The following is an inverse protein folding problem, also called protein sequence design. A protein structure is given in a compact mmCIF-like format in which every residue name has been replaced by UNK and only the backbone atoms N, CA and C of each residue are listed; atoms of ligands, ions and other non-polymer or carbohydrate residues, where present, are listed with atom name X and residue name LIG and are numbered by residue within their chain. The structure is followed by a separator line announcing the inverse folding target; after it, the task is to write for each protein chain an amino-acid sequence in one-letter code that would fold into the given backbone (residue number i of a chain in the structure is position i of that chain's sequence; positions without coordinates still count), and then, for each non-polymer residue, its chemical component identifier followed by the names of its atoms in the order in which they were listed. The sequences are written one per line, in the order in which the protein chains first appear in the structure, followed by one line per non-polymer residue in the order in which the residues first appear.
data_IF_078911086069
#
_entry.id   IF_078911086069
#
_cell.length_a   1.000
_cell.length_b   1.000
_cell.length_c   1.000
_cell.angle_alpha   90.00
_cell.angle_beta   90.00
_cell.angle_gamma   90.00
#
_symmetry.space_group_name_H-M   'P 1'
#
loop_
_entity.id
_entity.type
_entity.pdbx_description
1 polymer ?
#
# COMPACT_ATOMS: atom_id res chain seq x y z
N UNK A 1 60.17 -82.09 27.17
CA UNK A 1 58.65 -81.66 26.91
C UNK A 1 58.40 -79.87 26.75
N UNK A 2 57.26 -79.36 25.41
CA UNK A 2 57.91 -78.38 25.08
C UNK A 2 56.76 -77.66 25.73
N UNK A 3 57.22 -76.37 26.40
CA UNK A 3 55.75 -75.37 27.36
C UNK A 3 55.56 -74.12 26.42
N UNK A 4 54.34 -74.22 26.39
CA UNK A 4 54.19 -72.96 25.17
C UNK A 4 53.39 -71.78 26.21
N UNK A 5 53.82 -71.28 25.84
CA UNK A 5 53.80 -69.23 26.52
C UNK A 5 52.37 -68.69 25.36
N UNK A 6 51.38 -68.39 26.19
CA UNK A 6 50.68 -67.48 25.63
C UNK A 6 50.38 -66.17 25.68
N UNK A 7 50.87 -65.51 24.74
CA UNK A 7 50.79 -64.15 25.13
C UNK A 7 49.54 -63.07 24.93
N UNK A 8 48.66 -62.81 25.80
CA UNK A 8 47.73 -61.65 26.15
C UNK A 8 47.82 -60.84 24.92
N UNK A 9 46.66 -60.36 24.39
CA UNK A 9 46.52 -59.66 24.07
C UNK A 9 45.95 -58.44 24.57
N UNK A 10 46.02 -57.13 24.88
CA UNK A 10 45.55 -56.18 25.71
C UNK A 10 44.74 -55.29 24.48
N UNK A 11 43.70 -55.15 24.24
CA UNK A 11 43.08 -54.28 23.70
C UNK A 11 42.14 -53.16 24.58
N UNK A 12 42.80 -52.12 23.88
CA UNK A 12 42.12 -50.83 24.72
C UNK A 12 41.66 -49.85 24.15
N UNK A 13 40.55 -50.01 24.45
CA UNK A 13 39.63 -49.41 24.56
C UNK A 13 39.49 -47.27 24.24
N UNK A 14 39.54 -46.58 23.79
CA UNK A 14 39.46 -45.52 23.65
C UNK A 14 38.44 -45.07 23.30
N UNK A 15 37.39 -45.10 24.15
CA UNK A 15 35.94 -43.78 24.61
C UNK A 15 36.27 -42.80 24.23
N UNK A 16 36.01 -42.51 22.96
CA UNK A 16 35.67 -40.75 22.25
C UNK A 16 34.71 -40.07 22.57
N UNK A 17 34.57 -39.65 23.75
CA UNK A 17 33.62 -38.75 23.97
C UNK A 17 32.98 -37.18 23.23
N UNK A 18 32.55 -37.77 22.30
CA UNK A 18 31.64 -36.50 21.28
C UNK A 18 30.82 -35.49 22.16
N UNK A 19 31.04 -34.23 22.44
CA UNK A 19 30.75 -32.82 23.41
C UNK A 19 29.90 -32.51 21.86
N UNK A 20 29.16 -32.79 22.16
CA UNK A 20 27.57 -32.41 21.20
C UNK A 20 27.33 -30.88 22.27
N UNK A 21 27.95 -29.77 21.25
CA UNK A 21 27.60 -28.37 21.38
C UNK A 21 26.45 -28.31 20.31
N UNK A 22 25.41 -27.71 21.50
CA UNK A 22 24.09 -27.60 21.08
C UNK A 22 24.49 -25.95 21.04
N UNK A 23 23.92 -25.50 19.67
CA UNK A 23 23.93 -24.14 19.40
C UNK A 23 22.76 -23.63 19.78
N UNK A 24 22.71 -22.81 20.91
CA UNK A 24 21.79 -22.57 21.12
C UNK A 24 21.26 -20.98 20.27
N UNK A 25 20.21 -21.40 19.63
CA UNK A 25 19.88 -20.61 18.65
C UNK A 25 19.03 -19.10 19.95
N UNK A 26 19.82 -18.36 19.78
CA UNK A 26 19.09 -16.85 20.13
C UNK A 26 18.20 -16.89 19.22
N UNK A 27 16.76 -16.77 19.51
CA UNK A 27 15.79 -15.89 18.95
C UNK A 27 16.45 -14.36 19.26
N UNK A 28 16.34 -13.52 18.39
CA UNK A 28 16.72 -12.46 18.13
C UNK A 28 15.37 -11.40 18.45
N UNK A 29 15.56 -10.59 19.95
CA UNK A 29 14.55 -10.00 20.13
C UNK A 29 13.85 -9.59 18.78
N UNK A 30 12.56 -9.20 19.34
CA UNK A 30 11.41 -8.49 18.01
C UNK A 30 12.06 -6.99 17.92
N UNK A 31 12.21 -6.71 16.87
CA UNK A 31 12.52 -5.26 16.31
C UNK A 31 11.58 -4.45 17.06
N UNK A 32 12.30 -3.21 17.56
CA UNK A 32 11.18 -2.06 17.74
C UNK A 32 10.45 -1.58 16.83
N UNK A 33 8.97 -1.55 17.56
CA UNK A 33 8.27 -1.22 16.31
C UNK A 33 8.75 0.69 15.68
N UNK A 34 8.24 0.57 14.32
CA UNK A 34 8.56 2.00 13.89
C UNK A 34 7.91 2.93 14.27
N UNK A 35 6.68 3.14 14.21
CA UNK A 35 5.78 4.31 15.05
C UNK A 35 4.75 3.63 15.63
N UNK A 36 3.80 4.15 16.02
CA UNK A 36 3.27 4.36 17.13
C UNK A 36 1.24 4.98 16.61
N UNK A 37 0.64 4.29 16.44
CA UNK A 37 -1.16 4.97 16.09
C UNK A 37 -1.76 4.36 17.87
N UNK A 38 -2.23 5.18 17.95
CA UNK A 38 -3.40 5.23 18.99
C UNK A 38 -4.55 5.91 18.04
N UNK A 39 -5.69 4.58 18.14
CA UNK A 39 -6.72 5.01 17.33
C UNK A 39 -7.81 5.34 18.39
N UNK A 40 -8.62 6.47 18.35
CA UNK A 40 -10.30 6.89 19.10
C UNK A 40 -11.05 6.33 18.54
N UNK A 41 -12.00 5.55 19.33
CA UNK A 41 -13.15 5.35 18.90
C UNK A 41 -14.49 5.59 20.54
N UNK A 42 -15.62 5.47 19.81
CA UNK A 42 -16.87 5.93 20.85
C UNK A 42 -17.54 4.41 21.45
N UNK A 43 -17.97 3.60 20.77
CA UNK A 43 -18.66 2.48 20.95
C UNK A 43 -20.20 2.61 21.06
N UNK A 44 -20.68 4.32 20.92
CA UNK A 44 -22.06 4.41 21.19
C UNK A 44 -22.49 5.05 20.07
N UNK A 45 -22.04 4.86 18.96
CA UNK A 45 -22.68 5.84 17.47
C UNK A 45 -24.07 4.88 16.50
N UNK A 46 -23.59 4.69 15.88
CA UNK A 46 -24.61 3.32 14.80
C UNK A 46 -24.03 2.16 14.90
N UNK A 47 -24.44 0.97 14.81
CA UNK A 47 -24.70 -0.23 14.99
C UNK A 47 -23.35 -0.34 13.64
N UNK A 48 -23.54 0.20 12.58
CA UNK A 48 -22.60 -0.08 11.76
C UNK A 48 -21.20 0.53 11.92
N UNK A 49 -20.80 1.86 12.26
CA UNK A 49 -19.62 2.45 13.37
C UNK A 49 -19.09 1.45 13.73
N UNK A 50 -19.88 0.84 15.17
CA UNK A 50 -19.65 0.29 16.01
C UNK A 50 -18.99 -1.65 15.26
N UNK A 51 -19.65 -1.55 14.50
CA UNK A 51 -19.04 -3.10 13.56
C UNK A 51 -18.01 -2.68 13.21
N UNK A 52 -17.70 -1.40 12.44
CA UNK A 52 -16.46 -1.03 11.80
C UNK A 52 -15.04 -0.83 12.73
N UNK A 53 -15.54 -0.07 13.99
CA UNK A 53 -13.95 -0.06 15.13
C UNK A 53 -14.01 -1.56 15.48
N UNK A 54 -14.99 -2.53 16.13
CA UNK A 54 -14.76 -3.92 16.06
C UNK A 54 -13.60 -5.08 14.91
N UNK A 55 -14.28 -4.87 13.77
CA UNK A 55 -13.13 -5.25 12.97
C UNK A 55 -11.82 -4.58 12.81
N UNK A 56 -11.88 -3.28 13.26
CA UNK A 56 -10.75 -2.30 13.07
C UNK A 56 -9.46 -2.73 14.87
N UNK A 57 -10.30 -3.45 15.42
CA UNK A 57 -9.73 -3.84 16.36
C UNK A 57 -9.36 -5.07 16.42
N UNK A 58 -9.66 -5.82 15.32
CA UNK A 58 -8.68 -7.34 14.48
C UNK A 58 -7.81 -7.01 13.69
N UNK A 59 -8.11 -6.09 12.84
CA UNK A 59 -7.48 -6.10 11.47
C UNK A 59 -6.52 -5.12 11.82
N UNK A 60 -6.03 -4.27 12.30
CA UNK A 60 -5.53 -3.10 12.43
C UNK A 60 -3.87 -3.99 13.40
N UNK A 61 -4.44 -4.80 14.23
CA UNK A 61 -2.73 -5.51 14.75
C UNK A 61 -2.24 -6.64 14.18
N UNK A 62 -3.01 -6.79 13.19
CA UNK A 62 -2.60 -7.74 12.13
C UNK A 62 -1.60 -7.01 11.15
N UNK A 63 -2.04 -6.03 10.69
CA UNK A 63 -0.91 -4.83 9.49
C UNK A 63 -0.34 -4.52 11.20
N UNK A 64 -0.21 -4.11 11.97
CA UNK A 64 0.61 -3.73 12.90
C UNK A 64 2.00 -4.56 12.96
N UNK A 65 1.58 -5.90 12.98
CA UNK A 65 2.21 -6.75 13.45
C UNK A 65 3.36 -7.30 11.91
N UNK A 66 2.66 -7.27 11.22
CA UNK A 66 3.46 -7.21 9.72
C UNK A 66 3.98 -6.48 9.22
N UNK A 67 3.84 -5.09 9.01
CA UNK A 67 4.63 -3.82 8.89
C UNK A 67 5.35 -2.81 10.38
N UNK A 68 5.47 -3.78 11.35
CA UNK A 68 6.30 -3.57 12.38
C UNK A 68 5.90 -2.05 12.98
N UNK A 69 4.76 -1.53 13.26
CA UNK A 69 4.27 -0.75 13.83
C UNK A 69 3.25 -1.06 15.41
N UNK A 70 3.63 -0.23 16.27
CA UNK A 70 2.57 -0.83 17.32
C UNK A 70 0.75 0.40 17.28
N UNK A 71 0.00 -0.84 17.37
CA UNK A 71 -1.42 -0.22 17.22
C UNK A 71 -2.27 -0.06 18.67
N UNK A 72 -2.71 0.63 19.18
CA UNK A 72 -4.05 0.70 20.94
C UNK A 72 -4.80 1.39 20.00
N UNK A 73 -6.36 0.84 20.57
CA UNK A 73 -7.61 1.64 20.43
C UNK A 73 -7.89 1.85 21.98
N UNK A 74 -8.80 2.74 22.40
CA UNK A 74 -9.00 3.24 23.21
C UNK A 74 -10.47 4.27 22.56
N UNK A 75 -11.18 3.85 23.98
CA UNK A 75 -12.45 4.80 24.09
C UNK A 75 -12.49 6.64 24.89
N UNK A 76 -10.86 5.93 25.80
CA UNK A 76 -10.84 7.23 26.34
C UNK A 76 -9.73 8.49 25.52
N UNK A 77 -11.20 9.32 25.06
CA UNK A 77 -10.79 10.88 24.49
C UNK A 77 -9.66 11.47 25.38
N UNK A 78 -9.74 11.25 26.58
CA UNK A 78 -9.26 12.34 27.58
C UNK A 78 -7.69 12.40 27.61
N UNK A 79 -7.07 11.43 26.83
CA UNK A 79 -5.78 10.94 26.81
C UNK A 79 -5.53 12.56 25.16
N UNK A 80 -6.46 13.13 24.77
CA UNK A 80 -5.92 14.05 23.89
C UNK A 80 -6.07 15.16 24.77
N UNK A 81 -5.85 15.65 25.37
CA UNK A 81 -5.62 17.01 26.77
C UNK A 81 -3.72 16.74 26.76
N UNK A 82 -3.08 15.44 26.62
CA UNK A 82 -1.64 15.71 26.94
C UNK A 82 -0.92 14.97 26.11
N UNK A 83 -1.77 14.86 24.51
CA UNK A 83 -1.17 13.72 23.57
C UNK A 83 -0.13 14.95 22.87
N UNK A 84 0.84 14.53 22.52
CA UNK A 84 2.07 14.98 22.01
C UNK A 84 2.71 13.50 20.90
N UNK A 85 3.83 13.97 19.61
CA UNK A 85 4.43 12.99 18.65
C UNK A 85 5.42 11.71 19.69
N UNK A 86 5.83 12.45 20.95
CA UNK A 86 6.23 11.06 21.59
C UNK A 86 5.16 10.03 22.63
N UNK A 87 4.10 10.21 22.19
CA UNK A 87 3.11 9.25 22.61
C UNK A 87 2.42 8.49 21.81
N UNK A 88 2.08 9.70 20.27
CA UNK A 88 1.52 8.46 19.35
C UNK A 88 2.50 9.06 18.10
N UNK A 89 2.49 8.47 16.73
CA UNK A 89 3.02 9.30 15.85
C UNK A 89 1.39 9.76 14.91
N UNK A 90 1.14 8.40 14.58
CA UNK A 90 -0.49 8.97 14.05
C UNK A 90 -1.63 8.14 15.45
N UNK A 91 -2.41 9.09 15.39
CA UNK A 91 -3.89 9.51 15.66
C UNK A 91 -4.91 8.64 14.50
N UNK A 92 -5.74 8.22 14.90
CA UNK A 92 -7.08 7.46 14.07
C UNK A 92 -8.24 8.19 14.70
N UNK A 93 -9.21 8.67 14.26
CA UNK A 93 -10.41 8.39 14.61
C UNK A 93 -10.95 7.61 14.08
N UNK A 94 -11.71 6.42 14.47
CA UNK A 94 -12.49 5.89 13.76
C UNK A 94 -14.01 6.18 13.59
N UNK A 95 -14.98 6.46 14.48
CA UNK A 95 -16.12 6.06 14.32
C UNK A 95 -16.79 7.63 15.17
N UNK A 96 -16.02 8.91 15.81
CA UNK A 96 -16.44 9.72 16.28
C UNK A 96 -15.51 11.17 16.40
N UNK A 97 -15.51 11.88 16.79
CA UNK A 97 -14.68 13.26 16.95
C UNK A 97 -14.73 13.41 18.76
N UNK A 98 -13.69 14.21 19.27
CA UNK A 98 -13.96 14.68 20.47
C UNK A 98 -14.75 16.15 20.50
N UNK A 99 -15.59 16.11 21.18
CA UNK A 99 -16.60 17.01 21.85
C UNK A 99 -16.51 17.83 22.71
N UNK A 100 -15.27 17.47 24.04
CA UNK A 100 -14.58 18.54 24.73
C UNK A 100 -14.07 19.51 24.32
N UNK A 101 -13.64 20.45 25.30
CA UNK A 101 -13.04 21.76 24.27
C UNK A 101 -11.40 21.29 24.43
N UNK A 102 -10.87 20.89 25.35
CA UNK A 102 -9.39 20.71 25.49
C UNK A 102 -9.03 19.49 25.03
N UNK A 103 -10.06 18.58 24.56
CA UNK A 103 -9.60 17.67 24.02
C UNK A 103 -9.21 17.67 22.51
N UNK A 104 -10.15 18.67 22.02
CA UNK A 104 -10.07 19.57 20.45
C UNK A 104 -8.70 20.49 20.82
N UNK A 105 -8.63 21.10 21.64
CA UNK A 105 -7.23 21.97 21.65
C UNK A 105 -6.24 20.80 22.09
N UNK A 106 -5.89 20.18 22.32
CA UNK A 106 -4.78 18.97 22.40
C UNK A 106 -4.61 18.59 21.36
N UNK A 107 -5.72 17.38 20.57
CA UNK A 107 -5.30 17.51 19.31
C UNK A 107 -5.12 18.34 18.05
N UNK A 108 -5.81 19.66 17.97
CA UNK A 108 -5.83 20.88 17.04
C UNK A 108 -3.52 21.27 17.41
N UNK A 109 -3.02 21.21 18.74
CA UNK A 109 -1.69 21.22 19.20
C UNK A 109 -1.06 20.46 18.54
N UNK A 110 -1.34 18.64 19.06
CA UNK A 110 -0.48 17.51 18.83
C UNK A 110 -0.61 17.95 16.45
N UNK A 111 -1.27 18.11 15.81
CA UNK A 111 -1.29 18.52 14.57
C UNK A 111 -0.38 19.50 14.01
N UNK A 112 -0.24 20.93 14.80
CA UNK A 112 0.20 21.62 14.63
C UNK A 112 1.89 21.33 15.04
N UNK A 113 2.69 20.55 15.99
CA UNK A 113 3.47 20.41 16.32
C UNK A 113 4.25 18.78 15.35
N UNK A 114 3.86 18.40 14.35
CA UNK A 114 3.57 17.55 13.19
C UNK A 114 2.97 15.97 13.66
N UNK A 115 2.08 15.62 14.52
CA UNK A 115 1.23 14.87 14.50
C UNK A 115 0.73 14.35 12.92
N UNK A 116 0.85 13.25 12.95
CA UNK A 116 0.24 12.51 11.92
C UNK A 116 -1.08 12.08 12.31
N UNK A 117 -2.14 11.88 11.75
CA UNK A 117 -4.03 11.78 11.18
C UNK A 117 -4.15 10.86 10.29
N UNK A 118 -5.61 10.06 10.64
CA UNK A 118 -6.06 9.40 10.14
C UNK A 118 -7.55 9.30 10.29
N UNK A 119 -8.54 9.91 9.54
CA UNK A 119 -9.81 9.94 9.91
C UNK A 119 -10.60 8.92 9.29
N UNK A 120 -11.27 8.54 9.54
CA UNK A 120 -12.59 7.45 8.41
C UNK A 120 -13.76 8.12 9.10
N UNK A 121 -14.57 7.75 7.86
CA UNK A 121 -16.45 8.30 7.85
C UNK A 121 -16.81 9.29 8.89
N UNK A 122 -17.36 8.48 9.86
CA UNK A 122 -18.10 9.71 10.81
C UNK A 122 -17.36 10.89 11.25
N UNK A 123 -15.91 10.60 11.31
CA UNK A 123 -14.99 11.38 11.61
C UNK A 123 -14.40 12.96 11.15
N UNK A 124 -15.19 13.10 9.82
CA UNK A 124 -15.58 13.96 9.30
C UNK A 124 -17.54 14.68 9.32
N UNK A 125 -18.19 13.99 9.81
CA UNK A 125 -19.48 14.76 10.35
C UNK A 125 -19.68 15.69 11.20
N UNK A 126 -20.25 16.32 10.67
CA UNK A 126 -20.97 17.49 11.11
C UNK A 126 -22.32 18.01 10.95
N UNK A 127 -22.86 18.66 12.31
CA UNK A 127 -24.08 19.12 12.10
C UNK A 127 -23.86 20.50 11.84
N UNK A 128 -22.82 21.41 12.13
CA UNK A 128 -22.61 22.61 11.35
C UNK A 128 -21.03 22.70 11.61
N UNK A 129 -20.34 23.66 10.57
CA UNK A 129 -19.21 23.82 10.08
C UNK A 129 -18.08 24.82 11.34
N UNK A 130 -19.47 25.32 12.24
CA UNK A 130 -18.88 26.30 13.50
C UNK A 130 -18.85 25.22 14.83
N UNK A 131 -19.07 24.49 14.88
CA UNK A 131 -18.83 23.52 15.59
C UNK A 131 -17.37 23.33 16.69
N UNK A 132 -16.50 23.34 15.32
CA UNK A 132 -15.40 22.66 15.14
C UNK A 132 -14.70 23.43 14.38
N UNK A 133 -14.35 24.79 14.26
CA UNK A 133 -14.71 25.54 12.85
C UNK A 133 -12.70 25.61 12.60
N UNK A 134 -11.90 25.10 13.34
CA UNK A 134 -10.34 24.87 13.05
C UNK A 134 -10.48 23.53 12.15
N UNK A 135 -11.30 22.57 12.50
CA UNK A 135 -11.30 21.23 12.08
C UNK A 135 -11.83 21.04 10.84
N UNK A 136 -12.83 21.87 10.41
CA UNK A 136 -14.18 21.53 9.73
C UNK A 136 -13.74 22.44 8.70
N UNK A 137 -13.04 23.61 9.31
CA UNK A 137 -12.81 24.18 7.74
C UNK A 137 -11.04 24.96 6.91
N UNK A 138 -10.77 24.44 8.13
CA UNK A 138 -8.98 24.16 8.16
C UNK A 138 -8.26 23.31 7.76
N UNK A 139 -9.16 22.25 8.69
CA UNK A 139 -8.06 20.89 8.58
C UNK A 139 -8.38 19.85 7.66
N UNK A 140 -9.94 19.28 7.89
CA UNK A 140 -10.85 18.70 6.97
C UNK A 140 -11.26 19.50 5.45
N UNK A 141 -11.20 20.60 5.09
CA UNK A 141 -11.69 21.86 4.18
C UNK A 141 -13.10 21.81 3.91
N UNK A 142 -13.76 20.53 4.38
CA UNK A 142 -15.22 20.47 4.08
C UNK A 142 -16.23 20.78 4.39
N UNK A 143 -16.42 22.03 5.57
CA UNK A 143 -17.25 23.21 5.63
C UNK A 143 -18.43 21.61 6.67
N UNK A 144 -19.69 22.34 6.58
CA UNK A 144 -20.61 21.14 6.96
C UNK A 144 -20.74 20.41 6.09
N UNK A 145 -21.35 18.71 6.73
CA UNK A 145 -21.93 17.42 6.47
C UNK A 145 -23.32 18.23 5.55
N UNK A 146 -23.13 17.81 4.32
CA UNK A 146 -24.33 18.02 3.15
C UNK A 146 -25.64 16.89 3.28
N UNK A 147 -25.02 15.78 2.68
CA UNK A 147 -25.22 14.09 2.46
C UNK A 147 -24.59 13.02 2.29
N UNK A 148 -25.93 11.85 2.82
CA UNK A 148 -24.69 10.88 1.86
C UNK A 148 -25.57 9.69 1.24
N UNK A 149 -25.31 8.88 0.92
CA UNK A 149 -26.14 7.64 -0.05
C UNK A 149 -27.34 7.07 0.79
N UNK A 150 -27.49 6.96 2.06
CA UNK A 150 -28.82 6.87 2.96
C UNK A 150 -28.00 4.89 3.35
N UNK A 151 -28.20 4.38 2.13
CA UNK A 151 -27.88 2.84 2.01
C UNK A 151 -26.44 2.53 1.46
N UNK A 152 -25.52 1.92 2.37
CA UNK A 152 -24.40 1.77 2.13
C UNK A 152 -24.64 0.55 1.21
N UNK A 153 -23.35 1.29 0.11
CA UNK A 153 -23.09 0.23 -1.31
C UNK A 153 -21.95 0.41 -1.52
N UNK A 154 -21.33 -0.51 -2.52
CA UNK A 154 -20.35 0.06 -3.10
C UNK A 154 -20.07 1.10 -4.14
N UNK A 155 -19.22 1.67 -4.74
CA UNK A 155 -18.54 2.48 -5.93
C UNK A 155 -17.80 2.42 -6.83
N UNK A 156 -17.91 2.88 -7.82
CA UNK A 156 -16.59 3.00 -8.46
C UNK A 156 -15.52 4.31 -8.24
N UNK A 157 -14.78 3.90 -7.70
CA UNK A 157 -13.88 4.99 -7.52
C UNK A 157 -12.64 5.61 -8.42
N UNK A 158 -12.43 6.77 -9.03
CA UNK A 158 -11.15 7.35 -9.72
C UNK A 158 -10.10 7.69 -8.92
N UNK A 159 -8.88 7.40 -9.01
CA UNK A 159 -7.43 7.76 -8.20
C UNK A 159 -7.11 8.88 -8.82
N UNK A 160 -7.57 10.74 -7.99
CA UNK A 160 -7.23 11.96 -9.12
C UNK A 160 -5.95 12.41 -9.00
N UNK A 161 -5.18 11.81 -7.57
CA UNK A 161 -4.04 12.38 -7.42
C UNK A 161 -2.70 11.36 -7.35
N UNK A 162 -1.44 11.37 -7.45
CA UNK A 162 -0.76 11.07 -6.84
C UNK A 162 -0.05 11.22 -5.51
N UNK A 163 -0.45 9.84 -4.70
CA UNK A 163 0.38 10.50 -3.19
C UNK A 163 1.02 8.91 -2.80
N UNK A 164 1.47 8.92 -1.55
CA UNK A 164 2.20 8.20 -1.21
C UNK A 164 1.10 6.71 -1.21
N UNK A 165 -0.12 6.86 -0.57
CA UNK A 165 -1.25 6.53 0.25
C UNK A 165 -1.76 5.97 -1.25
N UNK A 166 -2.10 6.86 -2.50
CA UNK A 166 -2.49 6.18 -3.46
C UNK A 166 -1.77 5.09 -4.52
N UNK A 167 -0.28 5.01 -4.13
CA UNK A 167 0.47 4.70 -5.24
C UNK A 167 0.21 3.34 -6.15
N UNK A 168 -0.28 2.42 -5.12
CA UNK A 168 -0.94 0.99 -5.33
C UNK A 168 -2.27 0.93 -5.59
N UNK A 169 -3.04 2.42 -5.77
CA UNK A 169 -4.40 1.94 -6.14
C UNK A 169 -4.59 2.03 -8.23
N UNK A 170 -5.00 1.52 -8.61
CA UNK A 170 -5.43 1.75 -9.78
C UNK A 170 -6.06 2.78 -10.29
N UNK A 171 -6.36 3.42 -11.34
CA UNK A 171 -6.58 4.39 -11.86
C UNK A 171 -8.44 4.69 -11.56
N UNK A 172 -9.09 3.11 -11.43
CA UNK A 172 -10.73 3.43 -11.54
C UNK A 172 -10.62 2.03 -10.75
N UNK A 173 -11.00 2.03 -9.55
CA UNK A 173 -11.22 0.59 -9.27
C UNK A 173 -12.63 0.79 -8.20
N UNK A 174 -13.34 -0.41 -8.19
CA UNK A 174 -14.41 -1.00 -7.15
C UNK A 174 -14.03 -1.13 -5.83
N UNK A 175 -14.86 0.33 -4.55
CA UNK A 175 -14.47 -0.09 -3.56
C UNK A 175 -15.58 -0.63 -2.56
N UNK A 176 -14.99 -1.60 -1.78
CA UNK A 176 -15.98 -1.85 -1.03
C UNK A 176 -17.14 -1.33 -0.04
N UNK A 177 -18.47 -1.66 0.48
CA UNK A 177 -19.53 -0.82 0.62
C UNK A 177 -18.92 -0.04 1.66
N UNK A 178 -19.54 1.18 1.60
CA UNK A 178 -19.92 1.94 2.49
C UNK A 178 -21.02 3.20 2.06
N UNK A 179 -21.27 3.98 3.44
CA UNK A 179 -21.98 5.45 2.90
C UNK A 179 -21.54 6.64 2.50
N UNK A 180 -21.52 6.74 1.40
CA UNK A 180 -20.67 8.07 0.60
C UNK A 180 -21.22 9.94 0.83
N UNK A 181 -20.47 10.16 1.46
CA UNK A 181 -20.66 11.28 2.08
C UNK A 181 -20.92 12.65 1.00
N UNK A 182 -21.45 13.20 1.11
CA UNK A 182 -20.67 14.96 0.60
C UNK A 182 -20.85 16.05 1.29
N UNK A 183 -20.12 17.16 1.21
CA UNK A 183 -20.17 18.45 1.94
C UNK A 183 -20.03 19.55 1.42
N UNK A 184 -20.30 20.76 2.25
CA UNK A 184 -20.84 21.93 1.91
C UNK A 184 -19.37 22.57 0.74
N UNK A 185 -18.51 22.17 1.33
CA UNK A 185 -17.44 22.55 0.10
C UNK A 185 -17.07 21.93 -0.59
N UNK A 186 -16.63 22.65 -1.94
CA UNK A 186 -16.11 21.82 -2.67
C UNK A 186 -14.64 21.84 -2.90
N UNK A 187 -14.24 20.53 -2.53
CA UNK A 187 -12.84 20.62 -1.79
C UNK A 187 -11.63 20.53 -2.97
N UNK A 188 -12.27 20.79 -4.48
CA UNK A 188 -11.14 21.36 -5.58
C UNK A 188 -10.56 22.89 -5.57
N UNK A 189 -11.70 23.27 -4.70
CA UNK A 189 -11.41 25.39 -4.33
C UNK A 189 -10.74 25.23 -3.46
N UNK A 190 -10.33 24.37 -2.91
CA UNK A 190 -9.42 24.43 -1.53
C UNK A 190 -8.09 24.48 -1.84
N UNK A 191 -6.90 25.20 -2.03
CA UNK A 191 -5.67 25.20 -2.43
C UNK A 191 -4.86 24.34 -1.64
N UNK A 192 -5.29 24.15 -0.49
CA UNK A 192 -4.32 23.42 0.37
C UNK A 192 -5.08 21.97 0.70
N UNK A 193 -6.05 21.35 0.42
CA UNK A 193 -6.54 20.58 -0.03
C UNK A 193 -5.69 19.45 -1.36
N UNK A 194 -5.79 18.39 -1.20
CA UNK A 194 -5.97 17.21 -2.52
C UNK A 194 -6.59 16.15 -2.29
N UNK A 195 -7.31 16.71 -3.33
CA UNK A 195 -8.08 14.71 -3.69
C UNK A 195 -7.02 13.81 -3.73
N UNK A 196 -7.37 12.85 -3.00
CA UNK A 196 -6.70 11.76 -3.48
C UNK A 196 -7.96 10.73 -4.59
N UNK A 197 -8.59 10.56 -4.40
CA UNK A 197 -10.00 9.74 -4.70
C UNK A 197 -11.28 10.32 -4.86
N UNK A 198 -12.31 10.48 -6.01
CA UNK A 198 -13.47 10.80 -6.25
C UNK A 198 -14.29 9.21 -6.83
N UNK A 199 -15.45 9.50 -6.22
CA UNK A 199 -16.79 8.35 -6.58
C UNK A 199 -16.92 8.64 -8.45
N UNK A 200 -17.15 7.92 -8.94
CA UNK A 200 -18.07 7.84 -10.31
C UNK A 200 -19.35 8.30 -10.10
N UNK A 201 -20.00 9.40 -10.14
CA UNK A 201 -21.54 9.25 -9.57
C UNK A 201 -22.12 8.49 -10.71
N UNK A 202 -22.11 7.94 -11.50
CA UNK A 202 -22.91 7.28 -12.67
C UNK A 202 -23.05 5.62 -11.88
N UNK A 203 -21.88 5.48 -10.54
CA UNK A 203 -21.62 4.03 -10.18
C UNK A 203 -22.72 3.38 -9.02
N UNK A 204 -23.70 4.72 -8.54
CA UNK A 204 -24.61 4.09 -7.32
C UNK A 204 -25.42 5.23 -7.41
N UNK A 205 -26.80 5.15 -7.17
CA UNK A 205 -27.56 5.66 -7.13
C UNK A 205 -27.36 7.43 -6.12
N UNK A 206 -27.18 8.07 -6.83
CA UNK A 206 -26.73 9.51 -6.04
C UNK A 206 -28.23 10.00 -5.99
N UNK A 207 -28.51 10.33 -4.52
CA UNK A 207 -29.59 11.22 -4.05
C UNK A 207 -31.05 10.38 -4.06
N UNK A 208 -30.98 9.39 -3.36
CA UNK A 208 -32.33 8.78 -2.82
C UNK A 208 -32.76 10.10 -2.07
N UNK A 209 -32.27 11.22 -1.89
CA UNK A 209 -32.95 12.47 -0.91
C UNK A 209 -33.03 13.32 -2.64
N UNK A 210 -33.92 13.61 -2.96
CA UNK A 210 -34.40 15.07 -4.47
C UNK A 210 -33.99 16.31 -4.29
N UNK A 211 -33.67 16.37 -2.71
CA UNK A 211 -32.68 17.67 -2.54
C UNK A 211 -31.57 17.75 -2.64
N UNK A 212 -30.91 16.90 -3.28
CA UNK A 212 -29.25 16.75 -2.35
C UNK A 212 -28.75 17.20 -3.77
N UNK A 213 -27.69 18.41 -3.47
CA UNK A 213 -26.68 18.99 -4.11
C UNK A 213 -25.33 18.60 -4.24
N UNK A 214 -25.15 17.73 -5.37
CA UNK A 214 -23.81 17.12 -5.09
C UNK A 214 -23.20 18.67 -6.00
N UNK A 215 -21.93 18.70 -6.60
CA UNK A 215 -20.99 19.81 -6.98
C UNK A 215 -20.51 18.77 -8.45
N UNK A 216 -21.40 19.34 -9.29
CA UNK A 216 -21.60 18.63 -10.71
C UNK A 216 -21.05 17.73 -10.98
N UNK A 217 -21.69 16.42 -10.08
CA UNK A 217 -21.55 14.93 -9.86
C UNK A 217 -19.65 14.93 -9.54
N UNK A 218 -19.08 15.51 -8.81
CA UNK A 218 -17.78 15.56 -8.33
C UNK A 218 -17.77 14.97 -6.28
N UNK A 219 -17.72 13.90 -6.51
CA UNK A 219 -17.66 13.32 -4.71
C UNK A 219 -16.13 13.08 -4.53
N UNK A 220 -15.55 13.86 -3.66
CA UNK A 220 -14.07 13.10 -3.06
C UNK A 220 -14.72 12.36 -1.46
N UNK A 221 -14.01 11.71 -1.76
CA UNK A 221 -14.06 10.86 -0.34
C UNK A 221 -12.70 10.02 0.13
N UNK A 222 -11.47 10.38 -0.39
CA UNK A 222 -10.27 10.02 0.15
C UNK A 222 -9.53 11.31 -0.33
N UNK A 223 -9.04 12.26 0.76
CA UNK A 223 -7.96 13.23 0.45
C UNK A 223 -6.51 13.47 1.77
N UNK A 224 -5.76 14.39 1.68
CA UNK A 224 -5.10 14.81 2.32
C UNK A 224 -4.88 16.93 2.29
N UNK A 225 -4.44 16.89 3.76
CA UNK A 225 -3.97 18.50 3.49
C UNK A 225 -2.32 19.01 3.53
N UNK A 226 -2.11 19.84 2.67
CA UNK A 226 -0.88 19.94 2.08
C UNK A 226 -0.08 20.68 3.40
N UNK A 227 -0.77 21.53 4.48
CA UNK A 227 -0.49 22.01 6.09
C UNK A 227 0.09 20.79 7.04
N UNK A 228 -0.90 19.55 6.46
CA UNK A 228 -0.94 19.03 8.04
C UNK A 228 -0.47 17.65 7.55
N UNK A 229 0.20 16.88 8.34
CA UNK A 229 0.25 15.21 8.15
C UNK A 229 -0.86 14.60 8.18
N UNK A 230 -2.36 14.32 7.55
CA UNK A 230 -3.07 13.66 7.21
C UNK A 230 -3.83 12.65 6.53
N UNK A 231 -4.65 11.93 6.69
CA UNK A 231 -5.72 11.26 5.61
C UNK A 231 -6.34 11.41 6.24
N UNK A 232 -7.75 11.70 4.98
CA UNK A 232 -9.16 11.21 5.55
C UNK A 232 -10.33 10.07 4.50
N UNK A 233 -10.42 8.92 4.68
CA UNK A 233 -11.44 8.06 4.36
C UNK A 233 -12.43 8.28 4.42
N UNK A 234 -13.58 8.11 3.60
CA UNK A 234 -15.09 8.02 3.61
C UNK A 234 -15.63 6.20 3.50
N UNK A 235 -14.31 5.54 4.53
CA UNK A 235 -14.54 3.70 4.61
C UNK A 235 -15.06 3.92 6.13
N UNK A 236 -15.90 3.05 6.20
CA UNK A 236 -16.21 2.47 8.12
C UNK A 236 -17.56 2.64 8.04
N UNK A 237 -18.55 2.34 7.26
CA UNK A 237 -19.70 2.06 7.23
C UNK A 237 -20.09 0.96 7.00
N UNK A 238 -20.46 -0.21 7.56
CA UNK A 238 -20.48 -1.50 6.99
C UNK A 238 -22.07 -1.42 6.86
N UNK A 239 -22.64 -2.30 5.85
CA UNK A 239 -23.64 -3.21 5.68
C UNK A 239 -24.13 -3.74 6.88
N UNK A 240 -25.51 -3.08 7.10
CA UNK A 240 -26.17 -3.74 9.01
C UNK A 240 -27.37 -4.33 8.53
N UNK A 241 -27.97 -5.36 9.17
CA UNK A 241 -28.72 -6.02 9.04
C UNK A 241 -29.14 -5.10 11.06
N UNK A 242 -29.87 -4.35 10.86
CA UNK A 242 -30.12 -3.45 12.08
C UNK A 242 -30.89 -3.99 13.03
N UNK A 243 -31.79 -5.44 12.65
CA UNK A 243 -32.84 -5.88 13.82
C UNK A 243 -31.72 -7.34 14.22
N UNK A 244 -31.02 -7.63 13.85
CA UNK A 244 -29.99 -8.64 14.76
C UNK A 244 -28.49 -7.94 14.86
N UNK A 245 -28.66 -6.73 14.44
CA UNK A 245 -27.10 -5.93 15.11
C UNK A 245 -26.05 -6.94 14.31
N UNK A 246 -26.04 -7.47 13.55
CA UNK A 246 -24.96 -8.37 12.25
C UNK A 246 -24.89 -7.66 11.66
N UNK A 247 -22.98 -7.30 11.30
CA UNK A 247 -22.85 -6.60 9.81
C UNK A 247 -22.89 -7.90 8.32
N UNK A 248 -23.73 -7.03 7.55
CA UNK A 248 -23.50 -7.32 5.91
C UNK A 248 -22.29 -7.48 5.24
N UNK A 249 -21.48 -6.65 6.00
CA UNK A 249 -20.15 -6.12 4.83
C UNK A 249 -18.97 -6.03 5.61
N UNK A 250 -18.09 -5.82 5.31
CA UNK A 250 -16.24 -5.35 6.07
C UNK A 250 -15.71 -4.58 5.62
N UNK A 251 -15.21 -3.26 5.78
CA UNK A 251 -14.53 -2.05 5.58
C UNK A 251 -13.46 -2.98 4.73
N UNK A 252 -12.65 -3.69 5.46
CA UNK A 252 -11.18 -4.71 5.76
C UNK A 252 -11.78 -5.77 4.29
N UNK A 253 -12.54 -6.19 3.48
CA UNK A 253 -12.57 -7.47 2.92
C UNK A 253 -11.88 -6.85 1.34
N UNK A 254 -11.91 -5.40 0.99
CA UNK A 254 -11.46 -5.70 -0.05
C UNK A 254 -9.93 -4.77 -0.09
N UNK A 255 -9.05 -5.84 -0.86
CA UNK A 255 -7.57 -5.41 -0.81
C UNK A 255 -7.08 -4.52 -1.65
N UNK A 256 -7.57 -3.97 -2.32
CA UNK A 256 -7.22 -2.31 -2.83
C UNK A 256 -7.85 -1.24 -2.03
N UNK A 257 -8.45 -1.17 -1.49
CA UNK A 257 -9.24 -0.12 -0.38
C UNK A 257 -7.86 -0.31 0.95
N UNK A 258 -7.57 -1.78 1.19
CA UNK A 258 -6.66 -1.97 2.09
C UNK A 258 -5.01 -1.31 2.09
N UNK A 259 -5.10 -1.47 0.70
CA UNK A 259 -3.64 -0.59 0.16
C UNK A 259 -3.44 0.90 0.70
N UNK A 260 -4.46 1.54 0.04
CA UNK A 260 -4.54 2.69 0.73
C UNK A 260 -4.64 3.20 2.13
N UNK A 261 -5.17 2.06 2.57
CA UNK A 261 -5.47 2.02 4.29
C UNK A 261 -3.97 1.83 4.74
N UNK A 262 -2.92 0.94 4.64
CA UNK A 262 -1.95 0.77 4.62
C UNK A 262 -0.38 1.58 4.26
N UNK A 263 -0.79 1.91 3.15
CA UNK A 263 0.16 2.97 2.63
C UNK A 263 -0.05 4.61 3.13
N UNK A 264 -1.40 4.21 3.34
CA UNK A 264 -1.68 6.31 4.68
C UNK A 264 -1.03 5.52 5.99
N UNK A 265 -1.06 4.74 6.51
CA UNK A 265 -0.41 4.59 7.75
C UNK A 265 0.64 4.36 7.51
N UNK A 266 1.45 3.71 6.62
CA UNK A 266 3.30 4.17 6.54
C UNK A 266 3.48 5.45 6.03
N UNK A 267 2.85 6.01 5.10
CA UNK A 267 3.14 7.54 4.97
C UNK A 267 2.90 8.59 6.23
N UNK A 268 1.68 7.94 7.54
CA UNK A 268 1.56 8.91 8.31
C UNK A 268 2.67 9.11 9.73
N UNK A 269 3.21 7.78 9.74
CA UNK A 269 3.97 6.73 10.75
C UNK A 269 5.64 7.39 10.42
N UNK A 270 6.03 7.83 9.09
CA UNK A 270 7.04 7.91 8.75
C UNK A 270 7.67 6.85 8.80
N UNK A 271 6.96 5.74 8.76
CA UNK A 271 7.81 4.80 8.49
C UNK A 271 8.42 4.11 7.61
N UNK A 272 9.83 3.63 7.29
CA UNK A 272 9.93 3.18 5.68
C UNK A 272 9.95 1.80 5.99
N UNK A 273 9.25 0.82 5.14
CA UNK A 273 9.32 -0.03 4.86
C UNK A 273 10.13 -1.26 4.98
N UNK A 274 11.11 -1.14 6.09
CA UNK A 274 11.99 -1.89 6.53
C UNK A 274 12.02 -2.87 6.53
N UNK A 275 10.52 -3.97 6.12
CA UNK A 275 10.35 -5.57 6.42
C UNK A 275 8.94 -5.62 5.33
N UNK A 276 8.64 -4.67 4.99
CA UNK A 276 7.17 -4.53 4.48
C UNK A 276 7.66 -5.55 3.81
N UNK A 277 7.26 -6.34 3.23
CA UNK A 277 7.26 -7.64 2.32
C UNK A 277 7.79 -6.72 1.17
N UNK A 278 8.81 -6.66 0.41
CA UNK A 278 9.32 -5.95 -0.97
C UNK A 278 7.81 -5.57 -2.07
N UNK A 279 7.20 -5.31 -1.24
CA UNK A 279 5.90 -4.78 -1.87
C UNK A 279 5.69 -3.27 -2.45
N UNK A 280 7.11 -2.34 -1.70
CA UNK A 280 6.94 -1.39 -2.43
C UNK A 280 8.26 -0.42 -3.22
N UNK A 281 7.77 -0.50 -4.28
CA UNK A 281 9.26 -0.02 -5.25
C UNK A 281 9.07 1.38 -5.08
N UNK A 282 10.64 1.35 -4.43
CA UNK A 282 11.39 3.09 -4.24
C UNK A 282 11.48 3.42 -5.55
N UNK A 283 10.94 4.64 -5.75
CA UNK A 283 11.47 5.30 -6.94
C UNK A 283 12.68 5.93 -7.52
N UNK A 284 13.34 5.87 -6.16
CA UNK A 284 14.34 6.72 -5.99
C UNK A 284 15.49 5.71 -6.40
N UNK A 285 15.01 4.22 -6.02
CA UNK A 285 16.58 3.36 -6.41
C UNK A 285 16.00 2.63 -7.19
N UNK A 286 17.61 1.73 -7.61
CA UNK A 286 18.03 0.99 -8.73
C UNK A 286 17.40 -0.52 -8.53
N UNK A 287 17.21 -1.16 -8.93
CA UNK A 287 16.83 -2.61 -8.98
C UNK A 287 17.33 -3.61 -9.79
N UNK A 288 18.21 -4.92 -9.32
CA UNK A 288 17.49 -5.70 -10.39
C UNK A 288 16.44 -6.46 -10.15
N UNK A 289 16.25 -6.92 -11.44
CA UNK A 289 14.72 -7.60 -11.87
C UNK A 289 14.99 -8.81 -12.45
N UNK A 290 14.63 -9.85 -11.05
CA UNK A 290 15.17 -11.75 -11.17
C UNK A 290 13.79 -12.14 -11.57
N UNK A 291 14.00 -13.31 -12.36
CA UNK A 291 12.71 -14.05 -12.65
C UNK A 291 12.71 -15.11 -11.52
N UNK A 292 11.41 -15.38 -11.49
CA UNK A 292 11.60 -16.20 -10.13
C UNK A 292 11.66 -18.08 -10.91
N UNK A 293 11.42 -18.28 -12.06
CA UNK A 293 11.43 -19.69 -12.94
C UNK A 293 12.79 -19.60 -13.64
N UNK A 294 13.48 -19.22 -13.63
CA UNK A 294 15.04 -19.45 -14.02
C UNK A 294 15.85 -18.55 -13.44
N UNK A 295 15.83 -17.49 -12.08
CA UNK A 295 16.42 -16.90 -11.50
C UNK A 295 17.86 -15.98 -12.49
N UNK A 296 17.35 -15.88 -13.23
CA UNK A 296 17.91 -14.94 -14.28
C UNK A 296 17.49 -13.87 -14.51
N UNK A 297 18.57 -12.52 -14.34
CA UNK A 297 18.20 -10.81 -14.47
C UNK A 297 17.70 -10.34 -15.42
N UNK A 298 16.93 -9.30 -15.77
CA UNK A 298 16.32 -8.16 -16.85
C UNK A 298 17.64 -7.82 -17.41
N UNK A 299 18.41 -7.99 -18.56
CA UNK A 299 19.35 -7.27 -18.94
C UNK A 299 19.21 -6.24 -20.38
N UNK A 300 19.70 -5.58 -20.69
CA UNK A 300 20.13 -4.50 -21.82
C UNK A 300 20.77 -4.94 -22.59
N UNK A 301 20.51 -5.88 -23.75
CA UNK A 301 20.83 -7.03 -24.15
C UNK A 301 22.62 -5.34 -24.75
N UNK A 302 23.94 -6.55 -24.53
CA UNK A 302 24.99 -6.07 -25.13
C UNK A 302 25.56 -4.62 -24.07
N UNK A 303 24.74 -4.52 -23.38
CA UNK A 303 24.74 -3.29 -22.34
C UNK A 303 24.17 -2.15 -22.88
N UNK A 304 23.83 -2.16 -24.40
CA UNK A 304 23.15 -1.10 -24.94
C UNK A 304 22.77 0.06 -24.82
N UNK A 305 22.12 1.20 -24.97
CA UNK A 305 21.68 2.33 -24.38
C UNK A 305 21.05 3.55 -25.68
N UNK A 306 20.33 2.45 -26.52
CA UNK A 306 19.63 3.08 -27.48
C UNK A 306 18.02 2.46 -27.65
N UNK A 307 17.48 3.21 -28.58
CA UNK A 307 16.41 2.98 -29.01
C UNK A 307 16.44 1.32 -29.57
N UNK A 308 16.01 0.49 -29.66
CA UNK A 308 15.82 -0.72 -30.24
C UNK A 308 16.65 -2.16 -29.52
N UNK A 309 17.17 -1.28 -28.14
CA UNK A 309 17.99 -2.28 -27.48
C UNK A 309 16.92 -3.57 -26.77
N UNK A 310 17.32 -4.86 -27.33
CA UNK A 310 16.32 -5.53 -26.84
C UNK A 310 16.71 -6.08 -25.18
N UNK A 311 15.92 -5.67 -24.88
CA UNK A 311 15.47 -6.71 -23.35
C UNK A 311 15.47 -7.82 -23.22
N UNK A 312 16.49 -8.80 -22.42
CA UNK A 312 16.53 -9.93 -22.66
C UNK A 312 16.46 -9.90 -21.03
N UNK A 313 16.77 -11.57 -21.07
CA UNK A 313 17.02 -12.11 -19.32
C UNK A 313 18.77 -12.63 -19.78
N UNK A 314 19.65 -12.68 -18.64
CA UNK A 314 20.85 -13.01 -18.65
C UNK A 314 21.00 -13.29 -17.18
N UNK A 315 22.41 -14.21 -17.06
CA UNK A 315 22.86 -14.41 -15.85
C UNK A 315 23.30 -13.11 -14.68
N UNK A 316 23.00 -13.16 -14.13
CA UNK A 316 23.04 -11.97 -12.92
C UNK A 316 24.38 -11.33 -12.90
N UNK A 317 24.81 -10.24 -13.00
CA UNK A 317 26.30 -9.46 -12.84
C UNK A 317 26.33 -8.30 -12.30
N UNK A 318 25.44 -7.83 -11.75
CA UNK A 318 25.23 -6.84 -11.33
C UNK A 318 25.92 -5.27 -11.86
N UNK A 319 25.14 -5.31 -13.61
CA UNK A 319 26.17 -4.64 -14.23
C UNK A 319 25.11 -3.68 -14.16
N UNK A 320 25.03 -1.61 -14.59
CA UNK A 320 24.17 -0.68 -14.74
C UNK A 320 23.32 -1.70 -15.68
N UNK A 321 23.01 -2.45 -17.10
CA UNK A 321 22.76 -2.65 -18.06
C UNK A 321 21.41 -3.88 -17.09
N UNK A 322 21.62 -3.73 -16.24
CA UNK A 322 20.65 -5.37 -14.90
C UNK A 322 19.90 -4.29 -13.97
N UNK A 323 20.50 -2.88 -14.07
CA UNK A 323 19.69 -2.70 -12.71
C UNK A 323 18.67 -0.83 -13.62
N UNK A 324 17.41 -1.12 -13.42
CA UNK A 324 16.21 -0.45 -13.66
C UNK A 324 15.86 -0.05 -12.20
N UNK A 325 15.17 1.67 -12.87
CA UNK A 325 14.59 2.35 -11.60
C UNK A 325 13.35 2.43 -12.40
N UNK A 326 11.93 2.15 -11.33
CA UNK A 326 10.78 2.04 -11.61
C UNK A 326 10.09 3.50 -11.03
N UNK A 327 9.44 4.44 -11.88
CA UNK A 327 9.36 5.72 -11.68
C UNK A 327 7.73 5.69 -12.20
N UNK A 328 7.07 6.58 -11.51
CA UNK A 328 5.81 7.02 -11.12
C UNK A 328 5.25 7.65 -12.71
N UNK A 329 4.25 7.50 -13.38
CA UNK A 329 4.03 8.13 -14.64
C UNK A 329 2.47 9.01 -14.20
N UNK A 330 1.37 8.06 -14.18
CA UNK A 330 0.36 8.53 -14.01
C UNK A 330 -0.79 6.95 -13.61
N UNK A 331 -1.41 7.18 -12.47
CA UNK A 331 -2.06 6.57 -11.51
C UNK A 331 -0.83 5.05 -11.00
N UNK A 332 -1.49 4.24 -11.11
CA UNK A 332 -0.15 2.71 -10.68
C UNK A 332 0.58 2.28 -11.51
N UNK A 333 0.81 3.65 -12.54
CA UNK A 333 1.20 2.98 -13.47
C UNK A 333 2.88 3.75 -13.34
N UNK A 334 4.34 2.91 -13.70
CA UNK A 334 5.33 3.04 -13.84
C UNK A 334 6.12 3.35 -14.71
N UNK A 335 7.05 3.87 -15.24
CA UNK A 335 8.25 4.13 -16.34
C UNK A 335 9.39 3.35 -15.59
N UNK A 336 10.08 2.20 -16.43
CA UNK A 336 11.25 1.22 -16.21
C UNK A 336 12.30 1.79 -16.61
N UNK A 337 13.40 2.69 -16.32
CA UNK A 337 14.33 3.44 -16.99
C UNK A 337 15.56 2.35 -16.76
N UNK A 338 16.31 2.51 -17.64
CA UNK A 338 17.71 1.51 -17.61
C UNK A 338 19.16 2.91 -16.54
N UNK A 339 19.59 2.24 -15.84
CA UNK A 339 20.51 2.83 -15.32
C UNK A 339 21.55 3.66 -16.03
N UNK A 340 22.24 2.49 -17.26
CA UNK A 340 23.14 3.12 -17.79
C UNK A 340 22.92 4.19 -18.73
N UNK A 341 21.52 4.63 -19.08
CA UNK A 341 20.70 5.87 -19.91
C UNK A 341 19.44 5.69 -19.03
N UNK A 342 18.94 6.36 -18.33
CA UNK A 342 17.40 7.02 -17.76
C UNK A 342 16.55 7.72 -19.03
N UNK A 343 17.00 8.14 -20.14
CA UNK A 343 16.06 8.55 -20.73
C UNK A 343 15.35 7.64 -21.31
N UNK A 344 16.46 6.38 -21.41
CA UNK A 344 15.45 4.77 -22.18
C UNK A 344 14.44 4.00 -21.05
N UNK A 345 13.29 3.82 -21.49
CA UNK A 345 12.43 2.62 -21.05
C UNK A 345 11.88 1.29 -21.24
N UNK A 346 11.73 0.78 -20.70
CA UNK A 346 11.17 -0.52 -21.37
C UNK A 346 10.13 -0.10 -22.47
N UNK A 347 9.73 -0.54 -23.38
CA UNK A 347 9.12 -0.19 -24.58
C UNK A 347 8.63 -1.69 -25.48
N UNK A 348 7.06 -1.49 -25.21
CA UNK A 348 6.73 -2.88 -26.31
C UNK A 348 7.02 -2.36 -27.85
N UNK A 349 7.70 -3.25 -28.45
CA UNK A 349 8.18 -2.80 -29.86
C UNK A 349 6.79 -2.74 -30.78
N UNK A 350 7.19 -1.72 -31.50
CA UNK A 350 5.81 -1.53 -32.28
C UNK A 350 3.96 -1.04 -31.82
N UNK A 351 4.73 -0.86 -30.95
CA UNK A 351 3.16 -0.82 -29.59
C UNK A 351 1.94 -1.94 -30.01
N UNK A 352 2.92 -2.96 -30.36
CA UNK A 352 2.02 -4.24 -30.68
C UNK A 352 1.50 -4.79 -29.48
N UNK A 353 -0.10 -5.22 -29.68
CA UNK A 353 -0.59 -5.72 -28.87
C UNK A 353 -0.99 -7.76 -28.93
N UNK A 354 0.05 -7.98 -29.49
CA UNK A 354 0.33 -9.46 -29.70
C UNK A 354 0.93 -10.26 -28.38
N UNK A 355 0.19 -11.20 -27.97
CA UNK A 355 1.40 -12.57 -27.14
C UNK A 355 2.67 -12.30 -27.89
N UNK A 356 3.49 -12.50 -27.44
CA UNK A 356 5.30 -12.91 -28.00
C UNK A 356 5.59 -11.33 -28.30
N UNK A 357 5.18 -10.14 -28.50
CA UNK A 357 5.99 -8.77 -28.53
C UNK A 357 6.82 -8.83 -28.15
N UNK A 358 8.37 -8.40 -28.38
CA UNK A 358 9.65 -8.14 -27.48
C UNK A 358 9.31 -7.13 -26.88
N UNK A 359 10.07 -7.02 -25.91
CA UNK A 359 10.66 -5.46 -25.08
C UNK A 359 11.83 -5.61 -25.56
N UNK A 360 12.17 -4.17 -25.67
CA UNK A 360 12.97 -3.27 -25.78
C UNK A 360 13.34 -1.79 -25.28
N UNK A 361 14.22 -0.88 -24.88
CA UNK A 361 14.55 0.21 -24.70
C UNK A 361 14.36 0.94 -25.91
N UNK A 362 13.60 2.15 -25.18
CA UNK A 362 13.50 3.37 -25.82
C UNK A 362 13.00 4.69 -25.47
N UNK A 363 13.32 5.70 -26.05
CA UNK A 363 13.48 7.11 -25.24
C UNK A 363 11.34 7.62 -24.73
N UNK A 364 11.65 7.87 -23.95
CA UNK A 364 10.08 7.57 -22.71
C UNK A 364 9.18 9.05 -23.66
N UNK A 365 8.68 8.45 -24.41
CA UNK A 365 8.05 9.04 -25.11
C UNK A 365 5.88 9.28 -24.30
N UNK A 366 5.81 8.78 -23.15
CA UNK A 366 4.56 9.09 -22.45
C UNK A 366 3.73 7.79 -22.77
N UNK A 367 3.61 7.03 -23.97
CA UNK A 367 3.07 6.40 -24.56
C UNK A 367 2.60 4.90 -23.47
N UNK A 368 1.02 4.44 -23.49
CA UNK A 368 0.93 3.15 -22.59
C UNK A 368 1.38 2.16 -22.98
N UNK A 369 2.34 1.96 -24.36
CA UNK A 369 3.44 0.71 -24.37
C UNK A 369 4.43 0.75 -23.48
N UNK A 370 5.23 1.89 -23.17
CA UNK A 370 6.08 2.20 -22.06
C UNK A 370 5.58 2.54 -20.66
N UNK A 371 4.58 1.80 -20.59
CA UNK A 371 4.15 1.98 -18.72
C UNK A 371 3.58 0.68 -18.26
N UNK A 372 4.12 0.05 -17.32
CA UNK A 372 3.84 -0.84 -16.39
C UNK A 372 3.04 -0.63 -15.51
N UNK A 373 2.35 -1.22 -15.30
CA UNK A 373 2.24 -1.76 -13.72
C UNK A 373 2.65 -2.69 -12.87
N UNK A 374 3.11 -2.31 -11.83
CA UNK A 374 3.66 -3.64 -10.94
C UNK A 374 2.85 -4.19 -9.86
N UNK A 375 2.98 -5.49 -9.98
CA UNK A 375 1.40 -6.10 -9.17
C UNK A 375 1.61 -6.88 -8.09
N UNK A 376 1.90 -7.29 -7.00
CA UNK A 376 2.69 -7.68 -6.08
C UNK A 376 1.91 -9.24 -5.95
N UNK A 377 2.34 -10.23 -6.02
CA UNK A 377 1.92 -11.26 -5.65
C UNK A 377 2.34 -12.13 -4.23
N UNK A 378 1.84 -12.82 -3.51
CA UNK A 378 2.67 -13.97 -2.30
C UNK A 378 3.91 -14.01 -2.69
N UNK A 379 4.61 -13.98 -1.71
CA UNK A 379 6.03 -14.19 -1.32
C UNK A 379 7.05 -13.12 -1.74
N UNK A 380 6.54 -11.71 -2.39
CA UNK A 380 7.53 -10.94 -2.62
C UNK A 380 8.09 -10.91 -3.88
N UNK A 381 7.32 -11.34 -4.92
CA UNK A 381 7.21 -11.32 -6.47
C UNK A 381 6.26 -10.31 -6.78
N UNK A 382 6.60 -9.85 -8.32
CA UNK A 382 5.94 -9.12 -8.74
C UNK A 382 5.36 -9.29 -10.10
N UNK A 383 4.19 -9.42 -10.92
CA UNK A 383 3.53 -8.97 -11.93
C UNK A 383 3.96 -8.03 -12.48
N UNK A 384 4.71 -7.97 -13.95
CA UNK A 384 4.48 -6.41 -14.40
C UNK A 384 3.61 -6.17 -15.72
N UNK A 385 2.72 -5.79 -15.60
CA UNK A 385 1.82 -5.29 -16.36
C UNK A 385 1.85 -4.54 -17.61
N UNK A 386 1.82 -4.56 -18.82
CA UNK A 386 1.18 -3.23 -19.56
C UNK A 386 0.34 -3.07 -19.65
N UNK A 387 0.41 -1.48 -19.21
CA UNK A 387 -0.75 -0.54 -19.16
C UNK A 387 -1.60 -0.40 -20.61
N UNK A 388 -0.92 -0.69 -21.56
CA UNK A 388 -1.38 -1.14 -23.18
C UNK A 388 -2.50 -2.12 -23.35
N UNK A 389 -2.22 -3.33 -22.65
CA UNK A 389 -2.55 -4.53 -23.08
C UNK A 389 -2.81 -5.37 -22.02
N UNK A 390 -2.95 -5.03 -20.91
CA UNK A 390 -3.06 -5.59 -19.80
C UNK A 390 -2.23 -7.14 -19.99
N UNK A 391 -1.12 -7.32 -20.49
CA UNK A 391 -0.24 -8.73 -20.76
C UNK A 391 0.85 -8.36 -19.43
N UNK A 392 1.30 -9.97 -19.33
CA UNK A 392 2.28 -9.62 -18.24
C UNK A 392 3.78 -9.82 -18.62
N UNK A 393 4.55 -9.10 -18.51
CA UNK A 393 6.09 -9.14 -18.90
C UNK A 393 6.36 -10.76 -18.57
N UNK A 394 6.70 -11.59 -19.29
CA UNK A 394 7.17 -12.53 -20.13
C UNK A 394 9.03 -13.39 -19.91
N UNK A 395 9.25 -13.64 -19.57
CA UNK A 395 10.48 -14.55 -19.50
C UNK A 395 10.62 -15.92 -20.43
N UNK A 396 11.63 -16.14 -21.51
CA UNK A 396 11.26 -16.66 -22.78
C UNK A 396 12.12 -17.82 -22.28
N UNK A 397 12.03 -18.88 -22.19
CA UNK A 397 12.87 -20.19 -21.73
C UNK A 397 13.45 -19.97 -20.57
N UNK A 398 14.99 -20.47 -21.11
CA UNK A 398 15.90 -20.46 -19.74
C UNK A 398 17.36 -20.10 -19.84
N UNK A 399 17.78 -19.91 -20.99
CA UNK A 399 18.74 -19.63 -21.61
C UNK A 399 19.14 -18.42 -21.66
N UNK A 400 20.57 -17.90 -21.65
CA UNK A 400 21.20 -16.38 -21.55
C UNK A 400 20.58 -15.62 -23.08
N UNK A 401 20.61 -14.83 -23.25
CA UNK A 401 19.93 -13.74 -24.33
C UNK A 401 18.64 -13.97 -25.09
N UNK A 402 18.12 -14.95 -24.31
CA UNK A 402 16.47 -15.06 -24.47
C UNK A 402 15.36 -13.50 -24.46
N UNK A 403 15.37 -13.23 -24.96
CA UNK A 403 14.17 -11.77 -25.37
C UNK A 403 13.05 -11.97 -24.56
N UNK A 404 12.60 -11.03 -23.62
CA UNK A 404 11.57 -10.93 -22.83
C UNK A 404 10.52 -10.80 -23.87
N UNK A 405 9.17 -10.70 -23.22
CA UNK A 405 8.00 -10.33 -23.95
C UNK A 405 6.81 -10.33 -23.30
N UNK A 406 5.99 -9.62 -23.97
CA UNK A 406 4.67 -9.19 -23.26
C UNK A 406 4.06 -10.90 -23.42
N UNK A 407 3.18 -11.36 -22.64
CA UNK A 407 1.93 -12.34 -23.06
C UNK A 407 0.88 -12.18 -21.96
N UNK A 408 -0.55 -12.85 -22.48
CA UNK A 408 -1.23 -12.67 -21.72
C UNK A 408 -1.29 -13.45 -20.51
N UNK A 409 -1.55 -13.01 -19.18
CA UNK A 409 -0.94 -13.25 -17.66
C UNK A 409 -1.84 -14.62 -17.18
N UNK A 410 -0.82 -15.39 -16.67
CA UNK A 410 -1.40 -17.05 -16.60
C UNK A 410 -0.56 -17.49 -14.98
N UNK A 411 -0.16 -16.40 -14.21
CA UNK A 411 0.34 -16.47 -12.95
C UNK A 411 1.64 -17.57 -13.00
N UNK A 412 2.16 -18.07 -14.31
CA UNK A 412 3.31 -18.98 -14.30
C UNK A 412 4.93 -17.94 -13.85
N UNK A 413 5.61 -18.90 -13.05
CA UNK A 413 6.69 -18.65 -12.70
C UNK A 413 7.49 -17.53 -13.72
N UNK A 414 7.67 -18.10 -15.33
CA UNK A 414 8.23 -16.71 -15.69
C UNK A 414 7.74 -15.44 -16.41
N UNK A 415 6.32 -15.12 -15.38
CA UNK A 415 5.81 -13.72 -15.21
C UNK A 415 5.95 -13.20 -14.17
N UNK A 416 6.72 -13.99 -13.29
CA UNK A 416 7.05 -13.66 -11.90
C UNK A 416 8.17 -13.21 -11.96
N UNK A 417 8.90 -11.80 -11.21
CA UNK A 417 10.20 -11.33 -10.96
C UNK A 417 9.81 -10.75 -9.62
N UNK A 418 11.54 -10.88 -8.87
CA UNK A 418 11.82 -10.23 -7.46
C UNK A 418 12.34 -9.14 -8.17
N UNK A 419 12.58 -7.76 -7.32
CA UNK A 419 12.63 -6.53 -7.47
C UNK A 419 13.76 -6.74 -6.10
N UNK A 420 14.82 -6.78 -6.87
CA UNK A 420 16.11 -6.81 -5.74
C UNK A 420 17.15 -5.31 -5.46
N UNK A 421 16.64 -4.45 -4.85
CA UNK A 421 17.45 -2.64 -4.60
C UNK A 421 18.88 -3.30 -4.78
N UNK A 422 19.16 -2.35 -5.02
CA UNK A 422 20.82 -2.38 -5.39
C UNK A 422 21.21 -1.05 -4.84
N UNK A 423 22.78 -0.92 -4.39
CA UNK A 423 23.26 -0.03 -3.62
C UNK A 423 23.24 1.31 -4.54
#
# INVERSE_FOLDING_TARGET
MKTRIWRGIVAALSTLLLLSTAATTTTAAPAAPQFKVLAFFSGTYDDAHIAFEKEAAIWFPQIAAQYNFSYTQTNNWGMLNTLTTATANVVMFLDDVPTDAGQRAGFQNYMQHGGGYFGFHVSAYNDSGTNWPWFNQTFMGTGTFNNNTWFPTTAILHTDSQHAATRRLPTTWTAGISEWYSWQNDLRQNPNIQVLASVDASSFPVGTDPNQSWYSGYYPILWTNKNYKMLYANFGHDAMNYTTKTPLSSTFADPIQDKFIIDGLLWLGGGTPTDAPTDQINPGAYFSVVNKGNNKCVDARGAGTTNGTVIQQYACNNSNAQQFQFQWTNGPFLRVNNRANTAESWDVSDRSTADGAGIQLWSYGGGTNQQWQAVLEPGGYWHLVSMATQKCLTANGSGDGAQLTQVTCTGVASQSFRLQQQP
#
